data_IF_310544605807
#
_entry.id   IF_310544605807
#
_cell.length_a   1.000
_cell.length_b   1.000
_cell.length_c   1.000
_cell.angle_alpha   90.00
_cell.angle_beta   90.00
_cell.angle_gamma   90.00
#
_symmetry.space_group_name_H-M   'P 1'
#
loop_
_entity.id
_entity.type
_entity.pdbx_description
1 polymer ?
#
# COMPACT_ATOMS: atom_id res chain seq x y z
N UNK A 1 16.58 -24.27 0.77
CA UNK A 1 16.20 -22.79 0.20
C UNK A 1 16.69 -21.78 0.95
N UNK A 2 17.55 -20.75 0.53
CA UNK A 2 17.79 -19.97 0.93
C UNK A 2 17.29 -18.49 1.45
N UNK A 3 16.94 -18.44 2.15
CA UNK A 3 15.41 -17.44 2.26
C UNK A 3 16.05 -16.11 2.92
N UNK A 4 17.16 -15.66 2.60
CA UNK A 4 17.89 -14.18 2.40
C UNK A 4 18.66 -13.39 1.84
N UNK A 5 17.80 -12.92 1.03
CA UNK A 5 18.59 -11.61 0.23
C UNK A 5 18.85 -10.17 0.77
N UNK A 6 19.99 -10.02 1.80
CA UNK A 6 20.03 -9.25 2.33
C UNK A 6 20.57 -8.05 1.52
N UNK A 7 19.97 -6.42 1.64
CA UNK A 7 20.28 -5.51 0.81
C UNK A 7 21.65 -5.50 1.98
N UNK A 8 22.70 -5.67 0.79
CA UNK A 8 24.12 -5.59 1.53
C UNK A 8 24.04 -3.24 1.67
N UNK A 9 24.56 -2.65 2.63
CA UNK A 9 24.78 -1.73 3.00
C UNK A 9 26.47 -1.75 3.48
N UNK A 10 26.91 -0.59 2.69
CA UNK A 10 28.59 -0.61 2.77
C UNK A 10 28.61 0.75 3.65
N UNK A 11 28.04 1.65 4.02
CA UNK A 11 28.03 2.72 4.20
C UNK A 11 27.07 3.37 5.60
N UNK A 12 28.23 3.35 6.73
CA UNK A 12 27.42 3.44 8.32
C UNK A 12 26.67 3.95 8.13
N UNK A 13 26.58 5.73 7.53
CA UNK A 13 25.47 6.39 7.97
C UNK A 13 24.04 5.81 7.08
N UNK A 14 24.47 5.25 6.24
CA UNK A 14 23.32 4.87 5.25
C UNK A 14 22.80 3.77 6.07
N UNK A 15 23.00 3.18 6.79
CA UNK A 15 23.15 1.61 7.79
C UNK A 15 21.86 2.48 8.93
N UNK A 16 22.66 3.27 9.59
CA UNK A 16 21.90 4.02 10.55
C UNK A 16 20.42 4.64 10.32
N UNK A 17 20.67 5.43 8.93
CA UNK A 17 19.43 6.22 8.48
C UNK A 17 18.61 4.92 8.28
N UNK A 18 18.90 4.07 7.54
CA UNK A 18 17.62 2.75 7.17
C UNK A 18 17.39 1.90 8.21
N UNK A 19 18.21 1.86 9.35
CA UNK A 19 17.67 1.42 10.64
C UNK A 19 16.72 2.15 11.54
N UNK A 20 16.89 3.53 11.64
CA UNK A 20 15.69 4.28 12.27
C UNK A 20 14.42 4.13 10.98
N UNK A 21 14.27 4.10 9.99
CA UNK A 21 13.27 3.97 9.35
C UNK A 21 12.70 2.15 9.29
N UNK A 22 13.22 1.41 9.49
CA UNK A 22 12.55 -0.47 9.98
C UNK A 22 12.32 -0.38 10.89
N UNK A 23 12.45 0.65 11.88
CA UNK A 23 12.28 0.82 13.38
C UNK A 23 10.82 1.34 13.50
N UNK A 24 10.62 2.04 12.54
CA UNK A 24 9.63 3.09 12.16
C UNK A 24 8.65 2.83 11.79
N UNK A 25 8.69 2.10 10.40
CA UNK A 25 7.43 1.82 9.47
C UNK A 25 7.04 0.19 9.86
N UNK A 26 7.33 -1.00 10.34
CA UNK A 26 6.89 -1.62 10.26
C UNK A 26 5.23 -1.51 11.18
N UNK A 27 5.58 -1.12 12.65
CA UNK A 27 4.49 -0.57 13.61
C UNK A 27 3.51 0.50 13.02
N UNK A 28 4.01 1.52 12.01
CA UNK A 28 3.18 2.19 11.43
C UNK A 28 2.25 1.89 10.52
N UNK A 29 2.77 1.26 9.35
CA UNK A 29 2.37 0.46 9.08
C UNK A 29 0.76 -0.57 9.64
N UNK A 30 1.13 -0.93 10.30
CA UNK A 30 0.28 -1.86 11.10
C UNK A 30 -0.64 -1.04 12.45
N UNK A 31 -0.41 -0.67 12.70
CA UNK A 31 -0.97 0.67 13.01
C UNK A 31 -2.22 1.40 12.05
N UNK A 32 -2.28 1.60 11.03
CA UNK A 32 -2.95 2.38 9.82
C UNK A 32 -3.58 1.18 9.51
N UNK A 33 -2.74 0.13 9.11
CA UNK A 33 -3.67 -1.23 8.72
C UNK A 33 -4.72 -1.99 9.82
N UNK A 34 -4.49 -1.41 11.13
CA UNK A 34 -5.49 -1.33 12.20
C UNK A 34 -6.74 -0.96 12.23
N UNK A 35 -6.54 0.85 11.83
CA UNK A 35 -7.55 1.44 12.20
C UNK A 35 -8.24 1.53 10.88
N UNK A 36 -7.79 0.63 9.64
CA UNK A 36 -8.31 0.44 8.34
C UNK A 36 -9.44 -0.85 8.43
N UNK A 37 -8.78 -1.80 9.49
CA UNK A 37 -9.89 -2.95 9.47
C UNK A 37 -10.91 -2.62 10.27
N UNK A 38 -10.68 -1.47 11.47
CA UNK A 38 -11.91 -1.13 12.47
C UNK A 38 -12.60 -0.43 11.41
N UNK A 39 -12.82 0.25 10.07
CA UNK A 39 -13.10 1.31 9.42
C UNK A 39 -14.13 0.01 8.88
N UNK A 40 -13.40 -0.66 8.22
CA UNK A 40 -13.78 -1.99 7.13
C UNK A 40 -15.10 -2.35 8.40
N UNK A 41 -14.84 -3.13 9.72
CA UNK A 41 -16.00 -3.78 10.43
C UNK A 41 -16.64 -2.76 10.88
N UNK A 42 -16.81 -1.09 10.94
CA UNK A 42 -17.97 0.03 11.20
C UNK A 42 -18.37 -0.26 9.62
N UNK A 43 -18.32 0.05 8.99
CA UNK A 43 -19.11 -0.19 7.62
C UNK A 43 -20.12 -1.38 7.53
N UNK A 44 -19.49 -2.64 7.54
CA UNK A 44 -20.05 -3.82 7.64
C UNK A 44 -21.31 -3.83 8.53
N UNK A 45 -21.18 -2.88 9.95
CA UNK A 45 -22.08 -3.68 11.22
C UNK A 45 -23.17 -2.58 11.03
N UNK A 46 -22.68 -1.62 9.92
CA UNK A 46 -24.17 -0.36 9.33
C UNK A 46 -24.27 -0.82 8.23
N UNK A 47 -24.08 -1.62 7.66
CA UNK A 47 -25.07 -1.97 6.12
C UNK A 47 -26.39 -1.75 5.76
N UNK A 48 -27.05 -1.99 6.66
CA UNK A 48 -28.72 -1.89 7.28
C UNK A 48 -28.99 -0.59 7.13
N UNK A 49 -28.25 0.84 7.47
CA UNK A 49 -28.50 2.24 8.01
C UNK A 49 -27.54 2.89 6.39
N UNK A 50 -28.58 3.29 5.58
CA UNK A 50 -27.99 3.56 4.39
C UNK A 50 -27.11 4.53 4.21
N UNK A 51 -27.51 5.30 5.16
CA UNK A 51 -27.05 7.01 5.40
C UNK A 51 -25.77 6.39 5.90
N UNK A 52 -25.46 5.86 7.12
CA UNK A 52 -24.03 5.48 7.46
C UNK A 52 -23.03 4.61 6.72
N UNK A 53 -23.64 3.23 6.52
CA UNK A 53 -23.09 2.70 5.18
C UNK A 53 -22.36 3.41 4.11
N UNK A 54 -23.25 4.26 3.40
CA UNK A 54 -22.45 4.93 2.19
C UNK A 54 -21.88 5.99 3.09
N UNK A 55 -21.84 6.79 4.00
CA UNK A 55 -20.86 7.70 4.14
C UNK A 55 -19.72 6.69 4.47
N UNK A 56 -19.84 5.24 5.28
CA UNK A 56 -18.73 5.08 5.90
C UNK A 56 -17.96 4.39 4.47
N UNK A 57 -18.63 3.69 3.52
CA UNK A 57 -18.14 3.15 2.69
C UNK A 57 -17.01 4.04 1.79
N UNK A 58 -17.68 5.51 1.79
CA UNK A 58 -16.77 6.63 0.84
C UNK A 58 -15.32 6.94 2.07
N UNK A 59 -15.48 6.93 3.05
CA UNK A 59 -14.08 6.94 4.15
C UNK A 59 -13.64 5.63 3.76
N UNK A 60 -14.07 4.32 3.68
CA UNK A 60 -12.78 3.23 2.91
C UNK A 60 -12.44 3.50 1.99
N UNK A 61 -12.96 3.66 0.34
CA UNK A 61 -12.46 3.89 -0.49
C UNK A 61 -11.35 5.20 -0.66
N UNK A 62 -11.44 6.31 0.57
CA UNK A 62 -10.74 7.37 0.51
C UNK A 62 -9.47 6.66 1.45
N UNK A 63 -9.58 6.32 2.48
CA UNK A 63 -8.81 6.03 3.20
C UNK A 63 -7.69 4.35 3.07
N UNK A 64 -8.14 3.79 1.95
CA UNK A 64 -7.22 2.73 1.30
C UNK A 64 -5.90 2.97 0.80
N UNK A 65 -6.38 4.42 -0.02
CA UNK A 65 -5.28 4.71 -0.86
C UNK A 65 -4.05 5.66 0.32
N UNK A 66 -5.25 6.20 1.51
CA UNK A 66 -4.09 6.88 2.20
C UNK A 66 -3.05 5.69 3.30
N UNK A 67 -3.27 4.74 2.97
CA UNK A 67 -2.60 3.14 3.98
C UNK A 67 -1.07 3.49 2.75
N UNK A 68 -1.81 3.11 1.03
CA UNK A 68 -1.18 2.76 0.11
C UNK A 68 0.15 3.94 -0.08
N UNK A 69 -0.76 5.24 0.19
CA UNK A 69 0.50 5.95 0.11
C UNK A 69 1.80 6.25 0.92
N UNK A 70 1.60 6.06 2.01
CA UNK A 70 2.05 5.95 3.28
C UNK A 70 3.11 4.44 3.11
N UNK A 71 2.55 3.47 2.58
CA UNK A 71 3.56 2.13 2.31
C UNK A 71 4.57 2.61 1.16
N UNK A 72 4.01 3.69 0.25
CA UNK A 72 4.70 3.78 -1.46
C UNK A 72 6.13 4.79 -0.58
N UNK A 73 5.84 5.54 0.09
CA UNK A 73 6.55 6.88 0.46
C UNK A 73 7.68 5.53 1.65
N UNK A 74 7.52 5.21 2.52
CA UNK A 74 8.51 4.18 3.33
C UNK A 74 9.30 3.39 2.68
N UNK A 75 8.50 2.72 1.42
CA UNK A 75 9.40 1.79 0.52
C UNK A 75 10.43 2.58 -0.05
N UNK A 76 10.20 3.98 -0.69
CA UNK A 76 11.43 4.57 -1.13
C UNK A 76 11.97 5.14 -0.16
N UNK A 77 11.85 5.26 0.76
CA UNK A 77 13.11 5.70 1.86
C UNK A 77 13.78 4.65 2.21
N UNK A 78 13.48 3.19 1.85
CA UNK A 78 14.47 2.07 1.94
C UNK A 78 15.44 2.01 0.86
N UNK A 79 14.72 1.86 -0.26
CA UNK A 79 15.18 1.73 -1.80
C UNK A 79 14.62 2.96 -2.85
N UNK A 80 15.11 3.86 -3.12
CA UNK A 80 14.26 4.42 -3.89
C UNK A 80 14.43 4.02 -5.28
N UNK A 81 13.41 4.00 -6.62
CA UNK A 81 13.42 3.71 -8.01
C UNK A 81 14.57 5.33 -8.27
N UNK A 82 15.23 4.53 -9.62
CA UNK A 82 16.08 5.85 -9.90
C UNK A 82 14.66 6.85 -10.66
N UNK A 83 15.44 8.97 -10.17
CA UNK A 83 14.94 9.24 -10.67
C UNK A 83 13.33 9.90 -10.27
N UNK A 84 13.64 9.30 -8.63
CA UNK A 84 11.89 9.24 -7.57
C UNK A 84 11.36 10.48 -7.66
N UNK A 85 10.26 11.12 -7.88
CA UNK A 85 9.74 12.73 -7.16
C UNK A 85 8.72 12.12 -6.50
N UNK A 86 8.48 12.62 -5.06
CA UNK A 86 7.23 12.89 -4.61
C UNK A 86 5.75 13.01 -5.65
N UNK A 87 5.92 14.54 -6.83
CA UNK A 87 5.45 14.47 -7.50
C UNK A 87 4.57 13.33 -8.47
N UNK A 88 5.11 12.31 -8.61
CA UNK A 88 4.72 11.28 -9.68
C UNK A 88 3.34 10.59 -9.53
N UNK A 89 2.67 10.17 -10.31
CA UNK A 89 1.44 10.10 -10.82
C UNK A 89 1.43 8.41 -9.74
N UNK A 90 0.30 8.23 -9.23
CA UNK A 90 0.14 7.45 -7.99
C UNK A 90 0.71 5.73 -8.53
N UNK A 91 -0.15 5.69 -9.80
CA UNK A 91 0.22 4.11 -9.81
C UNK A 91 1.64 4.40 -10.68
N UNK A 92 1.88 5.53 -11.00
CA UNK A 92 3.21 5.14 -11.56
C UNK A 92 4.28 5.14 -10.75
N UNK A 93 4.23 5.91 -9.33
CA UNK A 93 5.21 5.50 -8.58
C UNK A 93 4.83 4.18 -7.70
N UNK A 94 3.47 3.86 -7.30
CA UNK A 94 3.37 2.45 -7.05
C UNK A 94 4.22 1.08 -7.81
N UNK A 95 3.94 1.17 -9.27
CA UNK A 95 4.69 0.29 -9.98
C UNK A 95 5.73 0.32 -10.02
N UNK A 96 6.74 1.56 -9.89
CA UNK A 96 8.13 1.44 -9.68
C UNK A 96 8.77 1.20 -8.66
N UNK A 97 8.14 2.08 -7.31
CA UNK A 97 8.26 1.63 -6.17
C UNK A 97 8.45 0.03 -5.92
N UNK A 98 7.01 -0.71 -5.73
CA UNK A 98 7.35 -1.88 -5.96
C UNK A 98 7.90 -2.68 -6.70
N UNK A 99 8.18 -2.44 -7.49
CA UNK A 99 9.49 -3.12 -8.78
C UNK A 99 10.86 -3.10 -8.29
N UNK A 100 11.00 -1.74 -7.78
CA UNK A 100 12.42 -1.42 -7.12
C UNK A 100 12.08 -3.04 -5.65
N UNK A 101 11.64 -2.15 -5.13
CA UNK A 101 11.63 -2.99 -3.86
C UNK A 101 12.15 -4.84 -3.62
N UNK A 102 10.70 -5.54 -4.80
CA UNK A 102 10.64 -6.53 -5.15
C UNK A 102 12.03 -7.07 -5.71
N UNK A 103 12.49 -6.29 -7.04
CA UNK A 103 13.64 -6.57 -7.24
C UNK A 103 14.62 -6.79 -5.91
N UNK A 104 15.18 -5.95 -5.01
CA UNK A 104 16.00 -5.52 -3.95
C UNK A 104 16.17 -6.37 -3.28
N UNK A 105 15.08 -7.66 -3.27
CA UNK A 105 14.69 -8.85 -2.24
C UNK A 105 14.02 -9.89 -2.97
N UNK A 106 14.57 -10.02 -4.15
CA UNK A 106 14.01 -11.10 -5.21
C UNK A 106 13.05 -11.67 -4.78
N UNK A 107 11.91 -10.92 -5.18
CA UNK A 107 10.27 -11.16 -5.10
C UNK A 107 9.96 -10.71 -6.15
N UNK A 108 10.32 -10.70 -6.91
CA UNK A 108 10.02 -10.01 -8.68
C UNK A 108 8.37 -10.97 -9.37
N UNK A 109 8.42 -12.28 -9.15
CA UNK A 109 7.59 -13.00 -9.27
C UNK A 109 6.53 -12.62 -8.01
N UNK A 110 6.39 -12.15 -6.95
CA UNK A 110 5.35 -11.81 -6.54
C UNK A 110 4.47 -10.21 -7.09
N UNK A 111 5.68 -9.39 -7.03
CA UNK A 111 5.15 -8.75 -7.46
C UNK A 111 4.68 -8.74 -9.37
N UNK A 112 4.63 -9.39 -9.99
CA UNK A 112 4.27 -9.58 -11.44
C UNK A 112 3.12 -10.65 -11.29
N UNK A 113 3.18 -11.37 -10.51
CA UNK A 113 1.12 -12.08 -9.89
C UNK A 113 0.66 -10.61 -9.81
N UNK A 114 0.80 -10.04 -8.71
CA UNK A 114 0.11 -8.94 -7.91
C UNK A 114 -0.32 -8.05 -9.43
N UNK A 115 0.79 -7.84 -9.81
CA UNK A 115 0.48 -6.87 -11.19
C UNK A 115 -0.17 -7.52 -12.28
N UNK A 116 -0.22 -8.40 -12.54
CA UNK A 116 -1.24 -9.54 -13.33
C UNK A 116 -2.35 -9.47 -12.96
N UNK A 117 -3.07 -9.65 -11.82
CA UNK A 117 -4.11 -10.89 -11.55
C UNK A 117 -4.75 -9.72 -10.70
N UNK A 118 -4.13 -8.95 -9.90
CA UNK A 118 -4.53 -7.82 -8.53
C UNK A 118 -4.71 -6.15 -8.98
N UNK A 119 -3.74 -5.90 -9.52
CA UNK A 119 -3.41 -4.31 -10.18
C UNK A 119 -4.50 -4.11 -10.99
N UNK A 120 -5.52 -4.13 -11.58
CA UNK A 120 -6.89 -3.82 -12.61
C UNK A 120 -8.24 -3.29 -11.58
N UNK A 121 -7.94 -4.64 -10.24
CA UNK A 121 -8.98 -4.00 -9.47
C UNK A 121 -8.75 -2.73 -8.26
N UNK A 122 -7.24 -2.58 -8.00
CA UNK A 122 -7.41 -1.32 -7.38
C UNK A 122 -7.14 -0.15 -8.21
N UNK A 123 -7.10 -0.17 -9.53
CA UNK A 123 -7.17 1.18 -10.55
C UNK A 123 -8.21 1.30 -10.24
N UNK A 124 -9.61 0.30 -10.63
CA UNK A 124 -10.77 0.54 -10.53
C UNK A 124 -11.32 1.32 -9.11
N UNK A 125 -10.96 1.14 -8.13
CA UNK A 125 -11.21 1.67 -6.67
C UNK A 125 -10.45 3.08 -6.50
N UNK A 126 -9.17 3.05 -7.13
CA UNK A 126 -8.87 4.51 -7.62
C UNK A 126 -9.74 5.28 -8.24
N UNK A 127 -10.17 5.11 -9.32
CA UNK A 127 -10.74 5.71 -10.04
C UNK A 127 -12.54 6.06 -9.76
N UNK A 128 -12.75 5.01 -8.49
CA UNK A 128 -13.77 5.20 -7.66
C UNK A 128 -13.26 6.15 -6.91
N UNK A 129 -12.46 6.60 -6.07
CA UNK A 129 -11.63 7.15 -5.38
C UNK A 129 -11.66 8.90 -5.67
N UNK A 130 -10.95 9.19 -7.30
CA UNK A 130 -10.90 9.90 -7.25
C UNK A 130 -12.37 11.11 -7.92
N UNK A 131 -13.30 10.27 -8.30
CA UNK A 131 -14.67 10.63 -8.86
C UNK A 131 -15.60 11.09 -7.22
N UNK A 132 -15.09 10.50 -6.13
CA UNK A 132 -15.58 10.67 -5.38
C UNK A 132 -15.09 12.15 -4.24
N UNK A 133 -13.67 12.25 -4.80
CA UNK A 133 -13.46 13.65 -4.03
C UNK A 133 -12.96 14.43 -4.99
N UNK A 134 -12.75 14.41 -6.49
CA UNK A 134 -12.75 15.54 -7.13
C UNK A 134 -13.95 15.56 -8.00
N UNK A 135 -15.54 15.30 -8.15
CA UNK A 135 -16.36 15.08 -9.31
C UNK A 135 -16.68 16.26 -10.09
N UNK A 136 -16.01 15.50 -11.56
CA UNK A 136 -15.68 16.43 -12.76
C UNK A 136 -17.09 17.09 -13.36
N UNK A 137 -18.12 15.57 -12.99
CA UNK A 137 -19.30 15.81 -13.68
C UNK A 137 -20.24 15.23 -13.02
N UNK A 138 -21.67 15.35 -12.91
CA UNK A 138 -22.93 15.41 -12.75
C UNK A 138 -23.24 13.49 -12.00
N UNK A 139 -22.88 13.05 -13.33
CA UNK A 139 -22.47 11.27 -13.82
C UNK A 139 -21.37 10.71 -12.67
N UNK A 140 -20.27 11.50 -11.95
CA UNK A 140 -19.16 11.17 -10.57
C UNK A 140 -20.10 11.05 -9.34
N UNK A 141 -21.13 11.75 -9.55
CA UNK A 141 -21.84 11.22 -7.82
C UNK A 141 -22.08 10.36 -7.95
N UNK A 142 -21.22 8.99 -7.47
CA UNK A 142 -21.14 7.79 -7.33
C UNK A 142 -21.97 7.43 -5.82
N UNK A 143 -23.11 6.95 -5.89
CA UNK A 143 -24.36 6.21 -4.84
C UNK A 143 -23.05 5.05 -4.51
N UNK A 144 -22.38 5.00 -3.40
CA UNK A 144 -21.46 3.74 -2.70
C UNK A 144 -22.53 2.61 -2.35
N UNK A 145 -22.43 1.38 -3.14
CA UNK A 145 -23.22 0.27 -3.17
C UNK A 145 -22.13 -0.85 -2.29
N UNK A 146 -22.89 -2.15 -1.50
CA UNK A 146 -22.58 -3.13 -0.73
C UNK A 146 -21.86 -3.93 -2.03
N UNK A 147 -22.07 -3.70 -3.48
CA UNK A 147 -20.50 -4.53 -4.25
C UNK A 147 -19.45 -3.65 -4.13
N UNK A 148 -19.84 -2.35 -4.14
CA UNK A 148 -18.33 -1.68 -4.13
C UNK A 148 -17.71 -1.73 -2.75
N UNK A 149 -18.62 -1.88 -1.59
CA UNK A 149 -17.95 -2.19 -0.45
C UNK A 149 -16.92 -3.66 -0.18
N UNK A 150 -17.84 -4.68 -0.94
CA UNK A 150 -17.04 -5.69 -1.00
C UNK A 150 -16.03 -5.83 -1.85
N UNK A 151 -15.62 -4.97 -3.13
CA UNK A 151 -14.69 -4.72 -3.71
C UNK A 151 -13.71 -4.36 -3.25
N UNK A 152 -14.03 -3.16 -2.16
CA UNK A 152 -13.30 -2.31 -1.45
C UNK A 152 -12.14 -3.26 -0.35
N UNK A 153 -13.06 -4.42 0.14
CA UNK A 153 -12.74 -5.40 1.13
C UNK A 153 -12.01 -5.80 0.70
N UNK A 154 -12.11 -6.81 -0.71
CA UNK A 154 -11.55 -7.90 -1.80
C UNK A 154 -10.10 -6.75 -1.96
N UNK A 155 -10.08 -5.70 -2.37
CA UNK A 155 -8.46 -5.05 -3.03
C UNK A 155 -7.89 -5.02 -1.71
N UNK A 156 -8.21 -4.43 -0.70
CA UNK A 156 -7.66 -4.15 0.76
C UNK A 156 -7.31 -5.74 0.94
N UNK A 157 -7.61 -6.87 0.94
CA UNK A 157 -7.31 -8.12 1.70
C UNK A 157 -6.35 -8.80 0.49
N UNK A 158 -6.07 -8.36 -1.19
CA UNK A 158 -5.30 -8.93 -1.86
C UNK A 158 -3.95 -8.06 -1.46
N UNK A 159 -4.09 -6.72 -1.47
CA UNK A 159 -3.21 -5.37 -1.07
C UNK A 159 -2.55 -5.68 0.58
N UNK A 160 -3.53 -6.44 1.16
CA UNK A 160 -2.60 -6.92 2.79
C UNK A 160 -1.59 -7.59 2.97
N UNK A 161 -1.77 -8.71 1.83
CA UNK A 161 -1.23 -9.96 1.71
C UNK A 161 -0.13 -9.66 0.85
N UNK A 162 -0.20 -9.21 0.02
CA UNK A 162 1.12 -8.65 -1.24
C UNK A 162 2.12 -7.83 -0.18
N UNK A 163 1.30 -6.73 0.59
CA UNK A 163 2.31 -6.01 1.44
C UNK A 163 3.01 -6.83 2.88
N UNK A 164 2.35 -8.03 3.30
CA UNK A 164 2.50 -9.00 4.58
C UNK A 164 3.42 -9.45 4.17
N UNK A 165 3.65 -10.30 2.79
CA UNK A 165 4.51 -10.93 2.26
C UNK A 165 6.01 -10.33 1.82
N UNK A 166 6.00 -9.04 1.17
CA UNK A 166 7.07 -8.30 1.30
C UNK A 166 7.60 -7.95 2.61
N UNK A 167 7.39 -7.76 3.44
CA UNK A 167 7.58 -7.26 4.68
C UNK A 167 8.55 -8.66 5.65
N UNK A 168 7.92 -9.60 5.10
CA UNK A 168 8.10 -10.71 5.65
C UNK A 168 9.53 -11.19 5.96
N UNK A 169 10.52 -11.10 6.33
CA UNK A 169 11.82 -11.28 5.62
C UNK A 169 12.71 -10.61 5.46
N UNK A 170 12.18 -8.92 5.47
CA UNK A 170 12.93 -7.81 4.86
C UNK A 170 14.21 -7.86 6.30
N UNK A 171 15.47 -7.89 5.67
CA UNK A 171 16.90 -7.89 6.54
C UNK A 171 17.69 -7.01 5.73
N UNK A 172 18.55 -6.30 6.36
CA UNK A 172 19.95 -5.35 5.65
C UNK A 172 20.99 -5.99 6.74
N UNK A 173 22.22 -5.84 5.59
CA UNK A 173 23.66 -6.46 6.22
C UNK A 173 24.10 -5.46 5.60
N UNK A 174 25.39 -5.27 6.95
CA UNK A 174 26.61 -4.31 6.98
C UNK A 174 27.63 -5.06 7.51
N UNK A 175 28.67 -4.60 6.80
CA UNK A 175 30.04 -4.78 7.69
C UNK A 175 30.68 -3.56 8.36
N UNK A 176 30.62 -3.59 9.91
CA UNK A 176 30.69 -3.07 10.83
C UNK A 176 32.37 -3.15 10.92
N UNK A 177 33.14 -1.69 10.53
CA UNK A 177 34.86 -1.79 10.52
C UNK A 177 35.00 -2.17 12.43
N UNK A 178 35.32 -2.71 12.92
CA UNK A 178 35.75 -3.58 14.18
C UNK A 178 36.70 -2.58 14.98
#
# INVERSE_FOLDING_TARGET
MDFTHDKFISDSNEFWKLFSIIQKFPPLHNTIKADFKTLLDLTEFHKNDEAKFKMLCRTCIRNLFSLIEADIYYYNLFDSYQDYDDRHKFFDKFKKTFKQICKTWNREKLQEEYFQTKLNDLKEIKDFRDKLTHPKEIKHIIVPTEDIFNKVKKVFNDYDTFISTIMSNFFFSTQLPL
#
